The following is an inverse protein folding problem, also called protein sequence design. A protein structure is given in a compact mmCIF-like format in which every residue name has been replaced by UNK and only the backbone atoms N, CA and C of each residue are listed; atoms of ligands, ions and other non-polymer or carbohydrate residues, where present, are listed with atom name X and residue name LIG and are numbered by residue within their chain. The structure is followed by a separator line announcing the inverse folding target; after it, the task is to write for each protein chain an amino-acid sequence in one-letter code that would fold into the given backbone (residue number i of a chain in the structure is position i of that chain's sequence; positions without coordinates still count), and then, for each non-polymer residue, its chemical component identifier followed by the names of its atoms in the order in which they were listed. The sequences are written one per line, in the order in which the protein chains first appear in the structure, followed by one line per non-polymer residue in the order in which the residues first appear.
data_IF_801852848109
#
_entry.id   IF_801852848109
#
_cell.length_a   1.000
_cell.length_b   1.000
_cell.length_c   1.000
_cell.angle_alpha   90.00
_cell.angle_beta   90.00
_cell.angle_gamma   90.00
#
_symmetry.space_group_name_H-M   'P 1'
#
loop_
_entity.id
_entity.type
_entity.pdbx_description
1 polymer ?
#
# COMPACT_ATOMS: atom_id res chain seq x y z
N UNK A 1 18.67 9.74 0.35
CA UNK A 1 17.89 10.04 -0.93
C UNK A 1 17.53 8.61 -1.52
N UNK A 2 16.64 8.62 -1.65
CA UNK A 2 15.71 7.10 -2.42
C UNK A 2 16.63 7.31 -3.82
N UNK A 3 17.02 5.57 -3.71
CA UNK A 3 17.37 5.18 -5.11
C UNK A 3 16.91 4.25 -5.70
N UNK A 4 16.22 2.95 -4.69
CA UNK A 4 16.08 1.77 -5.05
C UNK A 4 16.83 1.10 -5.56
N UNK A 5 18.13 0.60 -4.75
CA UNK A 5 19.77 -0.12 -4.79
C UNK A 5 18.83 -1.97 -4.31
N UNK A 6 19.28 -2.91 -4.78
CA UNK A 6 18.98 -3.97 -3.91
C UNK A 6 18.39 -4.42 -4.26
N UNK A 7 17.47 -4.61 -5.23
CA UNK A 7 15.77 -4.61 -5.74
C UNK A 7 15.58 -6.48 -6.05
N UNK A 8 14.59 -6.88 -5.47
CA UNK A 8 14.59 -8.15 -5.12
C UNK A 8 13.16 -8.78 -4.19
N UNK A 9 12.67 -9.79 -4.73
CA UNK A 9 11.70 -10.82 -3.99
C UNK A 9 11.78 -12.16 -3.27
N UNK A 10 11.78 -12.40 -2.23
CA UNK A 10 12.39 -13.17 -1.22
C UNK A 10 11.07 -13.99 -0.95
N UNK A 11 10.64 -15.90 -1.69
CA UNK A 11 9.55 -16.24 -0.44
C UNK A 11 10.29 -17.20 0.96
N UNK A 12 11.95 -17.08 0.57
CA UNK A 12 12.11 -17.72 1.86
C UNK A 12 12.31 -16.43 2.69
N UNK A 13 11.16 -16.51 3.77
CA UNK A 13 11.40 -15.31 5.31
C UNK A 13 10.37 -16.44 6.44
N UNK A 14 11.41 -15.82 7.27
CA UNK A 14 10.96 -16.69 8.55
C UNK A 14 9.76 -16.36 9.35
N UNK A 15 9.46 -15.27 8.79
CA UNK A 15 7.85 -14.57 9.53
C UNK A 15 7.00 -14.07 8.42
N UNK A 16 7.20 -14.25 7.62
CA UNK A 16 6.27 -13.83 6.37
C UNK A 16 6.53 -15.02 5.14
N UNK A 17 5.27 -14.49 4.08
CA UNK A 17 5.09 -15.28 2.77
C UNK A 17 5.70 -14.92 1.36
N UNK A 18 5.96 -13.72 1.82
CA UNK A 18 6.81 -13.07 0.71
C UNK A 18 7.74 -11.66 0.85
N UNK A 19 8.51 -11.82 0.69
CA UNK A 19 9.21 -9.90 1.12
C UNK A 19 9.73 -9.44 -0.62
N UNK A 20 9.23 -7.99 -0.51
CA UNK A 20 9.44 -7.24 -1.65
C UNK A 20 10.85 -6.40 -0.71
N UNK A 21 11.88 -6.15 -1.34
CA UNK A 21 13.33 -5.89 -0.69
C UNK A 21 13.64 -4.34 -1.46
N UNK A 22 14.29 -3.50 -0.90
CA UNK A 22 15.26 -2.75 -1.66
C UNK A 22 15.95 -1.93 -0.22
N UNK A 23 16.99 -1.54 -0.66
CA UNK A 23 17.83 -0.73 -0.01
C UNK A 23 16.89 0.48 1.34
N UNK A 24 16.24 1.24 0.14
CA UNK A 24 16.34 2.19 0.85
C UNK A 24 14.59 1.90 1.83
N UNK A 25 13.48 0.54 1.02
CA UNK A 25 12.46 0.18 2.00
C UNK A 25 11.79 -0.78 1.64
N UNK A 26 11.43 -1.74 2.32
CA UNK A 26 11.26 -3.19 2.22
C UNK A 26 9.68 -3.29 2.68
N UNK A 27 8.89 -4.39 2.00
CA UNK A 27 7.12 -4.77 2.16
C UNK A 27 7.45 -6.20 2.62
N UNK A 28 6.85 -6.56 3.81
CA UNK A 28 6.62 -7.93 4.33
C UNK A 28 5.03 -8.18 4.19
N UNK A 29 4.93 -9.07 3.14
CA UNK A 29 3.56 -9.43 3.09
C UNK A 29 3.14 -11.01 3.94
N UNK A 30 2.45 -11.06 4.70
CA UNK A 30 2.26 -11.99 5.80
C UNK A 30 1.09 -12.03 5.98
N UNK A 31 0.51 -13.44 6.59
CA UNK A 31 -0.99 -14.01 6.44
C UNK A 31 -1.28 -14.12 7.85
N UNK A 32 -2.43 -13.55 8.36
CA UNK A 32 -2.80 -14.08 9.58
C UNK A 32 -4.58 -13.97 9.95
N UNK A 33 -4.72 -15.45 10.74
CA UNK A 33 -6.10 -15.59 10.27
C UNK A 33 -6.57 -15.51 8.63
N UNK A 34 -7.89 -14.52 8.38
CA UNK A 34 -8.42 -14.42 7.13
C UNK A 34 -7.70 -13.18 6.69
N UNK A 35 -6.91 -12.36 7.13
CA UNK A 35 -6.53 -11.16 7.25
C UNK A 35 -4.60 -10.93 6.21
N UNK A 36 -4.66 -10.65 5.42
CA UNK A 36 -3.11 -10.33 4.61
C UNK A 36 -2.90 -9.16 5.46
N UNK A 37 -1.09 -9.60 5.85
CA UNK A 37 -0.67 -8.39 6.29
C UNK A 37 0.62 -7.58 6.23
N UNK A 38 0.92 -6.54 5.61
CA UNK A 38 1.52 -5.91 5.27
C UNK A 38 2.79 -5.29 6.08
N UNK A 39 4.30 -5.94 6.21
CA UNK A 39 4.95 -4.76 7.61
C UNK A 39 5.72 -3.62 6.44
N UNK A 40 6.09 -3.17 6.79
CA UNK A 40 7.23 -2.21 6.27
C UNK A 40 8.28 -2.01 6.65
N UNK A 41 9.47 -2.05 6.23
CA UNK A 41 10.82 -1.72 6.78
C UNK A 41 11.67 -0.33 5.86
N UNK A 42 11.79 0.10 6.78
CA UNK A 42 12.39 1.81 5.97
C UNK A 42 13.96 1.40 6.21
N UNK A 43 14.78 3.23 5.69
CA UNK A 43 16.04 2.68 5.12
C UNK A 43 17.00 2.79 5.95
N UNK A 44 16.07 2.61 7.47
CA UNK A 44 17.08 2.44 8.21
C UNK A 44 17.06 1.06 9.06
N UNK A 45 16.56 0.52 8.47
CA UNK A 45 16.11 -0.88 8.80
C UNK A 45 15.21 -1.34 9.84
N UNK A 46 14.22 -0.14 10.37
CA UNK A 46 13.49 -0.11 11.45
C UNK A 46 12.39 -1.02 10.79
N UNK A 47 11.55 -1.37 11.35
CA UNK A 47 10.05 -2.30 10.89
C UNK A 47 8.89 -1.44 11.43
N UNK A 48 8.00 -1.63 11.24
CA UNK A 48 6.54 -1.08 11.30
C UNK A 48 5.96 -2.22 10.84
N UNK A 49 5.07 -2.86 12.25
CA UNK A 49 4.42 -4.06 11.97
C UNK A 49 2.76 -3.47 11.34
N UNK A 50 2.15 -4.36 10.49
CA UNK A 50 1.18 -3.81 10.26
C UNK A 50 0.52 -2.35 9.79
N UNK A 51 1.45 -2.42 8.86
CA UNK A 51 1.19 -0.96 8.58
C UNK A 51 -0.12 -1.25 7.21
N UNK A 52 -0.47 -1.72 6.90
CA UNK A 52 -1.35 -2.28 6.32
C UNK A 52 -2.58 -4.05 6.44
N UNK A 53 -3.73 -4.04 6.61
CA UNK A 53 -4.67 -4.90 6.86
C UNK A 53 -5.16 -5.11 6.40
N UNK A 54 -5.58 -6.39 4.93
CA UNK A 54 -6.22 -6.22 3.99
C UNK A 54 -7.35 -7.58 4.03
N UNK A 55 -8.33 -7.69 3.96
CA UNK A 55 -9.28 -9.01 3.82
C UNK A 55 -9.19 -9.68 2.68
N UNK A 56 -8.71 -9.67 1.63
CA UNK A 56 -8.53 -10.42 0.13
C UNK A 56 -6.86 -10.07 -0.24
N UNK A 57 -6.54 -11.18 -1.08
CA UNK A 57 -5.33 -10.74 -1.10
C UNK A 57 -5.32 -9.82 -2.92
N UNK A 58 -5.70 -9.89 -3.30
CA UNK A 58 -5.88 -9.08 -4.51
C UNK A 58 -6.09 -7.35 -3.62
N UNK A 59 -6.57 -7.63 -2.65
CA UNK A 59 -6.13 -5.97 -2.02
C UNK A 59 -5.05 -5.68 -1.60
N UNK A 60 -4.38 -7.06 -1.08
CA UNK A 60 -2.60 -6.63 -0.59
C UNK A 60 -2.06 -6.63 -1.63
N UNK A 61 -2.09 -6.91 -3.17
CA UNK A 61 -1.60 -6.89 -4.51
C UNK A 61 -1.79 -5.34 -4.80
N UNK A 62 -2.74 -4.76 -4.74
CA UNK A 62 -3.27 -3.24 -5.14
C UNK A 62 -2.41 -2.27 -4.55
N UNK A 63 -2.63 -3.18 -3.09
CA UNK A 63 -1.88 -2.05 -2.65
C UNK A 63 -0.05 -1.84 -2.26
N UNK A 64 0.48 -3.56 -2.28
CA UNK A 64 1.49 -2.97 -2.85
C UNK A 64 1.86 -2.65 -3.97
N UNK A 65 1.68 -2.81 -5.17
CA UNK A 65 1.66 -2.38 -6.54
C UNK A 65 1.83 -0.48 -6.03
N UNK A 66 0.68 0.07 -5.49
CA UNK A 66 0.56 1.45 -5.23
C UNK A 66 1.80 1.67 -4.66
N UNK A 67 2.08 1.41 -3.24
CA UNK A 67 2.98 1.81 -2.31
C UNK A 67 4.48 1.62 -2.96
N UNK A 68 4.74 0.50 -3.75
CA UNK A 68 5.58 0.46 -4.50
C UNK A 68 6.20 1.43 -5.51
N UNK A 69 5.23 1.62 -6.49
CA UNK A 69 5.55 2.44 -7.63
C UNK A 69 5.42 4.06 -6.69
N UNK A 70 4.65 4.50 -5.96
CA UNK A 70 4.96 5.68 -5.17
C UNK A 70 6.15 5.73 -4.65
N UNK A 71 6.53 4.74 -4.49
CA UNK A 71 7.82 4.66 -3.66
C UNK A 71 9.36 4.92 -4.98
N UNK A 72 9.03 3.79 -5.79
CA UNK A 72 9.59 4.12 -7.07
C UNK A 72 9.58 5.16 -7.72
N UNK A 73 8.79 6.12 -7.82
CA UNK A 73 8.45 7.29 -8.59
C UNK A 73 8.89 8.74 -7.86
N UNK A 74 8.92 8.48 -6.49
CA UNK A 74 9.71 9.48 -5.49
C UNK A 74 11.64 9.30 -5.94
N UNK A 75 11.98 8.01 -5.64
CA UNK A 75 13.46 7.77 -6.30
C UNK A 75 13.79 8.17 -7.51
N UNK A 76 12.46 7.81 -8.57
CA UNK A 76 13.14 9.24 -9.98
C UNK A 76 12.63 10.36 -9.95
N UNK A 77 12.32 11.04 -9.09
CA UNK A 77 11.94 12.28 -8.84
C UNK A 77 10.95 12.33 -9.89
N UNK A 78 10.23 11.89 -9.98
CA UNK A 78 8.73 12.12 -10.89
C UNK A 78 7.37 12.68 -9.85
N UNK A 79 6.62 13.24 -10.30
CA UNK A 79 5.55 13.89 -9.76
C UNK A 79 5.44 12.49 -9.00
N UNK A 80 5.00 12.77 -7.41
CA UNK A 80 4.30 11.96 -6.34
C UNK A 80 2.75 12.01 -6.54
N UNK A 81 2.11 10.41 -6.61
CA UNK A 81 0.98 9.47 -6.61
C UNK A 81 0.21 10.38 -6.21
N UNK A 82 0.62 10.28 -4.60
CA UNK A 82 -0.26 9.86 -3.40
C UNK A 82 -1.24 11.60 -3.16
N UNK A 83 -0.32 12.36 -3.39
CA UNK A 83 -1.06 13.79 -3.31
C UNK A 83 -2.01 14.54 -3.61
N UNK A 84 -2.33 13.85 -4.81
CA UNK A 84 -3.49 14.64 -5.85
C UNK A 84 -4.28 13.43 -4.94
N UNK A 85 -4.68 12.21 -4.79
CA UNK A 85 -5.66 11.40 -4.43
C UNK A 85 -6.04 12.36 -2.58
N UNK A 86 -5.12 12.58 -2.12
CA UNK A 86 -5.08 12.57 -0.78
C UNK A 86 -5.85 13.98 -0.75
N UNK A 87 -5.45 14.77 -1.55
CA UNK A 87 -6.33 16.30 -1.62
C UNK A 87 -7.58 15.92 -2.01
N UNK A 88 -8.25 14.89 -2.75
CA UNK A 88 -9.80 15.05 -2.83
C UNK A 88 -10.26 14.26 -1.64
N UNK A 89 -9.95 13.86 -0.47
CA UNK A 89 -10.42 13.24 0.61
C UNK A 89 -10.93 11.87 0.37
N UNK A 90 -11.45 11.10 1.06
CA UNK A 90 -11.81 9.75 0.77
C UNK A 90 -12.92 9.81 -0.53
N UNK A 91 -13.11 8.85 -1.52
CA UNK A 91 -13.79 8.27 -2.13
C UNK A 91 -14.96 8.34 -1.73
N UNK A 92 -15.89 8.87 -2.55
CA UNK A 92 -17.58 8.70 -1.85
C UNK A 92 -18.18 7.37 -2.20
N UNK A 93 -17.06 6.23 -3.26
CA UNK A 93 -17.99 5.03 -3.29
C UNK A 93 -16.96 4.22 -2.42
N UNK A 94 -16.55 4.27 -0.96
CA UNK A 94 -16.37 3.39 -0.09
C UNK A 94 -16.94 3.97 1.59
N UNK A 95 -17.43 3.48 2.19
CA UNK A 95 -17.83 3.25 3.56
C UNK A 95 -16.70 3.17 4.48
N UNK A 96 -16.58 3.85 5.57
CA UNK A 96 -15.89 4.19 6.66
C UNK A 96 -16.30 3.75 8.14
N UNK A 97 -15.31 2.61 8.44
CA UNK A 97 -15.48 2.29 9.96
C UNK A 97 -14.48 2.68 10.81
N UNK A 98 -14.67 2.89 12.32
CA UNK A 98 -14.13 2.90 12.94
C UNK A 98 -12.94 1.86 13.01
N UNK A 99 -11.84 1.47 13.30
CA UNK A 99 -10.27 0.78 13.74
C UNK A 99 -10.54 0.50 14.91
N UNK A 100 -9.73 -0.55 15.54
CA UNK A 100 -9.11 -0.37 16.92
C UNK A 100 -8.18 0.65 17.84
N UNK A 101 -7.36 1.36 16.28
CA UNK A 101 -6.82 2.42 16.90
C UNK A 101 -7.34 3.54 16.03
N UNK A 102 -7.35 4.98 17.11
CA UNK A 102 -7.63 6.15 16.00
C UNK A 102 -7.09 6.88 15.37
N UNK A 103 -5.81 6.05 15.13
CA UNK A 103 -5.20 6.53 13.95
C UNK A 103 -5.03 5.63 12.79
N UNK A 104 -5.81 4.59 12.70
CA UNK A 104 -6.34 3.98 11.63
C UNK A 104 -7.80 3.94 11.27
N UNK A 105 -8.36 3.97 9.96
CA UNK A 105 -9.81 3.50 9.67
C UNK A 105 -9.49 2.57 8.85
N UNK A 106 -10.73 1.74 9.28
CA UNK A 106 -11.51 0.63 8.13
C UNK A 106 -11.85 1.14 7.15
N UNK A 107 -11.80 0.48 5.71
CA UNK A 107 -12.37 1.16 4.17
C UNK A 107 -12.95 -0.02 3.90
N UNK A 108 -14.45 0.06 3.95
CA UNK A 108 -15.53 -0.97 3.17
C UNK A 108 -16.13 -1.16 1.90
N UNK A 109 -15.52 -1.60 1.67
CA UNK A 109 -16.14 -2.04 -0.42
C UNK A 109 -16.79 -3.19 -0.76
N UNK A 110 -16.99 -3.24 -1.69
CA UNK A 110 -17.43 -4.45 -2.80
C UNK A 110 -16.57 -5.59 -2.71
N UNK A 111 -14.99 -4.87 -2.89
CA UNK A 111 -14.04 -5.64 -3.20
C UNK A 111 -13.37 -6.00 -2.09
N UNK A 112 -13.96 -5.78 -1.03
CA UNK A 112 -13.30 -6.51 0.31
C UNK A 112 -12.94 -4.92 1.58
N UNK A 113 -12.41 -5.21 2.80
CA UNK A 113 -12.02 -4.65 3.82
C UNK A 113 -10.32 -4.00 3.33
N UNK A 114 -10.21 -2.70 4.24
CA UNK A 114 -8.82 -2.35 3.92
C UNK A 114 -8.52 -1.50 5.32
N UNK A 115 -7.91 -1.80 6.40
CA UNK A 115 -7.43 -1.13 7.55
C UNK A 115 -5.94 -0.28 7.76
N UNK A 116 -5.82 1.03 7.29
CA UNK A 116 -5.11 1.68 7.01
C UNK A 116 -4.81 2.95 7.93
N UNK A 117 -3.88 3.18 8.09
CA UNK A 117 -3.01 5.03 8.52
C UNK A 117 -3.91 5.84 7.94
N UNK A 118 -4.81 6.81 8.21
CA UNK A 118 -5.81 7.51 7.51
C UNK A 118 -5.13 8.20 6.39
N UNK A 119 -3.49 8.72 6.53
CA UNK A 119 -3.02 8.82 5.04
C UNK A 119 -3.38 8.23 3.99
N UNK A 120 -3.14 6.96 4.26
CA UNK A 120 -2.96 6.09 3.35
C UNK A 120 -4.32 5.15 2.96
N UNK A 121 -5.53 5.66 3.90
CA UNK A 121 -6.51 5.44 3.88
C UNK A 121 -7.27 5.92 2.86
N UNK A 122 -6.89 6.96 2.71
CA UNK A 122 -7.82 8.52 2.35
C UNK A 122 -7.26 8.50 0.66
N UNK A 123 -6.37 7.94 0.44
CA UNK A 123 -5.37 7.41 -0.74
C UNK A 123 -6.00 6.12 -1.46
N UNK A 124 -5.99 5.32 -0.74
CA UNK A 124 -6.57 4.08 -1.23
C UNK A 124 -7.72 4.00 -1.37
N UNK A 125 -8.74 4.41 -1.05
CA UNK A 125 -9.79 4.64 -0.82
C UNK A 125 -10.11 5.20 -2.74
N UNK A 126 -9.61 5.79 -3.25
CA UNK A 126 -9.76 5.46 -4.57
C UNK A 126 -9.39 4.60 -5.69
N UNK A 127 -8.29 3.29 -5.13
CA UNK A 127 -7.70 2.64 -5.90
C UNK A 127 -8.33 1.03 -5.29
N UNK A 128 -9.36 0.80 -4.11
CA UNK A 128 -9.74 -0.39 -3.96
C UNK A 128 -10.44 -1.14 -4.59
N UNK A 129 -11.21 0.04 -5.13
CA UNK A 129 -12.64 -0.71 -6.77
C UNK A 129 -11.80 -0.41 -7.86
N UNK A 130 -10.75 -0.10 -8.09
CA UNK A 130 -10.11 -0.60 -9.30
C UNK A 130 -9.61 -1.01 -9.90
N UNK A 131 -8.55 -2.15 -10.88
CA UNK A 131 -8.43 -3.02 -11.47
C UNK A 131 -7.12 -2.68 -11.30
N UNK A 132 -6.16 -3.89 -10.70
CA UNK A 132 -4.89 -4.01 -10.78
C UNK A 132 -4.02 -2.81 -12.15
N UNK A 133 -4.66 -3.72 -13.49
CA UNK A 133 -3.81 -2.77 -14.82
C UNK A 133 -4.64 -1.39 -14.68
N UNK A 134 -5.19 -1.04 -14.12
CA UNK A 134 -5.99 0.83 -13.97
C UNK A 134 -4.96 1.28 -12.96
N UNK A 135 -4.53 0.42 -11.90
CA UNK A 135 -3.74 0.89 -11.15
C UNK A 135 -2.28 1.06 -11.68
N UNK A 136 -2.02 0.06 -12.17
CA UNK A 136 -0.38 0.22 -12.62
C UNK A 136 -0.56 1.34 -13.77
N UNK A 137 -1.44 1.48 -14.76
CA UNK A 137 -1.72 2.76 -16.07
C UNK A 137 -1.77 4.05 -14.73
N UNK A 138 -2.52 4.32 -13.88
CA UNK A 138 -2.51 5.42 -13.17
C UNK A 138 -0.77 5.66 -12.34
N UNK A 139 -0.37 4.60 -11.60
CA UNK A 139 1.03 5.01 -11.24
C UNK A 139 1.90 5.27 -12.61
N UNK A 140 2.14 4.71 -13.65
CA UNK A 140 2.88 5.03 -14.63
C UNK A 140 3.01 6.32 -15.23
N UNK A 141 1.94 6.55 -15.73
CA UNK A 141 1.59 7.91 -16.51
C UNK A 141 1.01 8.79 -15.47
N UNK A 142 0.63 8.62 -13.93
CA UNK A 142 0.01 9.76 -13.49
C UNK A 142 -1.31 10.01 -13.16
N UNK A 143 -1.65 10.72 -11.67
CA UNK A 143 -3.44 10.85 -12.01
C UNK A 143 -3.86 11.68 -12.77
N UNK A 144 -4.58 11.08 -14.08
CA UNK A 144 -5.47 12.88 -15.19
C UNK A 144 -4.90 12.85 -16.04
N UNK A 145 -4.17 11.75 -16.87
CA UNK A 145 -3.59 12.05 -18.26
C UNK A 145 -4.15 10.85 -19.29
#
# INVERSE_FOLDING_TARGET
MLRMPGVSVSTECGDCQVSFISDDQSFHLRQDDNWWIVDEVDDRNKRYNATATLSTFQLAEKYLIWRWASFTRNALRLEAFGPQLYKQGYSSDVSLAPAESEWRVELQSSAGNAILPQSDATIFSHLILKSVDEIEEMVMNGVGR
#
